data_IF_506527823873
#
_entry.id   IF_506527823873
#
_cell.length_a   1.000
_cell.length_b   1.000
_cell.length_c   1.000
_cell.angle_alpha   90.00
_cell.angle_beta   90.00
_cell.angle_gamma   90.00
#
_symmetry.space_group_name_H-M   'P 1'
#
loop_
_entity.id
_entity.type
_entity.pdbx_description
1 polymer ?
#
# COMPACT_ATOMS: atom_id res chain seq x y z
N UNK A 1 31.39 36.67 -30.63
CA UNK A 1 30.32 36.28 -30.43
C UNK A 1 30.17 34.90 -29.77
N UNK A 2 29.70 34.58 -28.58
CA UNK A 2 29.70 33.49 -28.21
C UNK A 2 28.04 32.75 -28.26
N UNK A 3 28.67 31.74 -29.27
CA UNK A 3 27.59 30.80 -29.71
C UNK A 3 26.80 30.10 -28.43
N UNK A 4 26.19 30.97 -27.93
CA UNK A 4 24.64 30.33 -26.99
C UNK A 4 23.93 28.54 -27.63
N UNK A 5 24.83 27.85 -27.54
CA UNK A 5 24.19 26.25 -27.97
C UNK A 5 22.72 26.38 -27.12
N UNK A 6 21.56 26.41 -28.03
CA UNK A 6 20.59 26.08 -27.59
C UNK A 6 20.28 24.24 -26.74
N UNK A 7 20.49 24.68 -25.44
CA UNK A 7 20.44 24.01 -24.78
C UNK A 7 18.98 23.07 -25.55
N UNK A 8 18.69 22.04 -25.61
CA UNK A 8 17.70 21.11 -25.72
C UNK A 8 16.45 20.97 -25.08
N UNK A 9 15.32 21.73 -24.96
CA UNK A 9 14.28 21.91 -23.98
C UNK A 9 14.45 20.73 -23.20
N UNK A 10 14.80 20.89 -22.19
CA UNK A 10 15.47 20.19 -21.12
C UNK A 10 14.01 18.57 -21.09
N UNK A 11 14.21 17.50 -21.48
CA UNK A 11 13.97 16.33 -21.11
C UNK A 11 13.29 16.41 -19.92
N UNK A 12 11.74 16.04 -19.93
CA UNK A 12 10.89 15.78 -18.34
C UNK A 12 12.06 15.01 -17.93
N UNK A 13 11.74 14.75 -16.54
CA UNK A 13 12.48 13.49 -15.51
C UNK A 13 11.71 12.20 -15.61
N UNK A 14 11.96 11.26 -16.12
CA UNK A 14 11.23 10.06 -16.06
C UNK A 14 11.00 9.31 -14.65
N UNK A 15 10.70 8.54 -14.48
CA UNK A 15 10.06 7.79 -13.22
C UNK A 15 11.07 6.07 -13.28
N UNK A 16 11.74 5.65 -12.70
CA UNK A 16 12.44 4.22 -12.32
C UNK A 16 11.28 3.38 -12.08
N UNK A 17 11.05 2.02 -13.07
CA UNK A 17 10.38 1.23 -12.17
C UNK A 17 11.50 -0.13 -12.32
N UNK A 18 11.69 -0.53 -10.54
CA UNK A 18 12.81 -1.19 -10.01
C UNK A 18 12.35 -2.70 -10.15
N UNK A 19 12.87 -3.84 -11.04
CA UNK A 19 12.50 -5.13 -10.44
C UNK A 19 11.00 -5.47 -10.97
N UNK A 20 10.81 -6.60 -10.18
CA UNK A 20 9.00 -6.67 -10.01
C UNK A 20 7.81 -6.09 -9.69
N UNK A 21 8.05 -4.97 -9.54
CA UNK A 21 6.89 -3.92 -9.00
C UNK A 21 4.86 -4.62 -9.16
N UNK A 22 4.72 -4.97 -8.26
CA UNK A 22 3.01 -5.34 -8.58
C UNK A 22 2.14 -4.64 -9.51
N UNK A 23 2.28 -3.46 -9.28
CA UNK A 23 1.47 -2.01 -9.64
C UNK A 23 2.39 -1.44 -10.91
N UNK A 24 3.42 -2.17 -11.55
CA UNK A 24 3.81 -2.14 -12.27
C UNK A 24 3.20 -1.62 -13.99
N UNK A 25 2.22 -2.14 -14.16
CA UNK A 25 1.54 -2.01 -15.07
C UNK A 25 0.59 -0.36 -15.80
N UNK A 26 -0.22 -0.21 -14.20
CA UNK A 26 -0.93 0.72 -13.89
C UNK A 26 0.24 1.90 -13.67
N UNK A 27 1.50 2.05 -12.95
CA UNK A 27 2.04 2.85 -13.12
C UNK A 27 2.72 3.18 -14.37
N UNK A 28 2.85 2.08 -15.42
CA UNK A 28 3.25 3.21 -17.05
C UNK A 28 2.08 3.35 -17.59
N UNK A 29 0.92 3.54 -17.46
CA UNK A 29 -0.34 3.96 -18.15
C UNK A 29 -0.48 5.06 -17.61
N UNK A 30 -0.20 5.31 -15.96
CA UNK A 30 -0.28 6.33 -15.37
C UNK A 30 0.81 7.20 -15.74
N UNK A 31 1.78 7.21 -16.15
CA UNK A 31 3.11 7.70 -16.37
C UNK A 31 2.88 8.53 -18.44
N UNK A 32 2.17 7.47 -18.57
CA UNK A 32 2.02 8.09 -20.04
C UNK A 32 0.90 8.79 -20.17
N UNK A 33 -0.38 8.99 -19.31
CA UNK A 33 -1.13 9.55 -19.13
C UNK A 33 -0.56 11.29 -18.96
N UNK A 34 0.33 11.07 -18.00
CA UNK A 34 1.00 12.59 -17.37
C UNK A 34 2.01 12.92 -18.38
N UNK A 35 2.32 12.30 -19.35
CA UNK A 35 3.32 12.48 -20.67
C UNK A 35 4.64 12.30 -19.66
N UNK A 36 4.97 11.25 -19.07
CA UNK A 36 6.15 11.01 -18.38
C UNK A 36 6.75 9.38 -18.83
N UNK A 37 7.87 9.40 -18.96
CA UNK A 37 8.89 8.05 -19.53
C UNK A 37 8.78 7.54 -18.26
N UNK A 38 8.23 5.81 -18.21
CA UNK A 38 8.45 5.00 -17.37
C UNK A 38 9.51 3.93 -17.89
N UNK A 39 10.57 4.02 -17.17
CA UNK A 39 11.99 3.07 -17.72
C UNK A 39 12.07 2.17 -16.55
N UNK A 40 12.31 0.75 -17.30
CA UNK A 40 12.84 -0.14 -16.40
C UNK A 40 13.99 -0.42 -15.79
N UNK A 41 14.48 -0.32 -14.74
CA UNK A 41 15.51 -0.67 -13.88
C UNK A 41 15.94 -1.78 -13.31
N UNK A 42 16.57 -2.35 -13.64
CA UNK A 42 17.16 -3.52 -12.76
C UNK A 42 17.44 -3.36 -11.31
N UNK A 43 17.20 -4.27 -10.63
CA UNK A 43 17.78 -4.18 -9.00
C UNK A 43 18.89 -3.66 -8.45
N UNK A 44 19.32 -4.64 -9.38
CA UNK A 44 21.09 -4.51 -8.77
C UNK A 44 21.74 -2.78 -9.49
N UNK A 45 21.13 -2.01 -10.17
CA UNK A 45 21.93 -1.36 -11.04
C UNK A 45 20.98 0.27 -10.45
N UNK A 46 20.08 0.02 -9.97
CA UNK A 46 19.46 0.66 -8.71
C UNK A 46 20.20 2.00 -8.56
N UNK A 47 21.22 1.40 -7.47
CA UNK A 47 21.41 2.06 -5.82
C UNK A 47 22.71 3.15 -7.05
N UNK A 48 23.57 2.60 -8.14
CA UNK A 48 24.30 3.56 -8.95
C UNK A 48 23.28 4.40 -9.65
N UNK A 49 22.38 4.44 -10.37
CA UNK A 49 21.53 5.25 -10.72
C UNK A 49 20.96 5.97 -10.16
N UNK A 50 20.30 5.60 -8.97
CA UNK A 50 19.72 6.86 -8.05
C UNK A 50 20.55 7.48 -7.10
N UNK A 51 22.14 7.50 -7.18
CA UNK A 51 23.44 8.07 -6.25
C UNK A 51 23.91 9.08 -7.46
N UNK A 52 23.51 8.86 -9.06
CA UNK A 52 24.66 9.68 -9.98
C UNK A 52 23.70 10.99 -9.99
N UNK A 53 24.53 12.47 -9.85
CA UNK A 53 23.69 13.37 -10.10
C UNK A 53 23.30 13.75 -11.43
N UNK A 54 23.55 13.26 -12.51
CA UNK A 54 22.96 13.26 -13.55
C UNK A 54 21.98 12.43 -14.23
N UNK A 55 21.85 11.71 -13.15
CA UNK A 55 20.28 11.14 -13.09
C UNK A 55 19.38 11.55 -13.68
N UNK A 56 18.74 10.99 -15.12
CA UNK A 56 17.44 11.57 -15.73
C UNK A 56 16.24 11.33 -15.23
N UNK A 57 16.27 10.59 -14.02
CA UNK A 57 15.03 9.89 -12.82
C UNK A 57 14.89 11.29 -12.14
N UNK A 58 13.38 11.35 -12.05
CA UNK A 58 12.82 12.12 -10.84
C UNK A 58 12.66 11.25 -9.43
N UNK A 59 13.12 9.94 -9.68
CA UNK A 59 12.86 9.23 -8.48
C UNK A 59 12.72 7.48 -8.97
N UNK A 60 12.12 7.22 -8.14
CA UNK A 60 11.35 5.23 -8.64
C UNK A 60 11.15 5.03 -7.76
N UNK A 61 10.18 4.04 -8.32
CA UNK A 61 9.01 2.75 -7.72
C UNK A 61 10.04 1.70 -7.48
N UNK A 62 9.75 0.70 -6.20
CA UNK A 62 9.97 -0.56 -5.80
C UNK A 62 9.61 -1.53 -5.12
N UNK A 63 9.71 -2.85 -5.25
CA UNK A 63 8.78 -3.51 -4.40
C UNK A 63 9.83 -3.19 -2.91
N UNK A 64 9.83 -3.19 -1.36
CA UNK A 64 10.52 -2.66 -0.55
C UNK A 64 11.99 -4.00 -0.27
N UNK A 65 11.50 -4.60 -0.91
CA UNK A 65 12.35 -6.13 -0.52
C UNK A 65 13.31 -6.10 -1.81
N UNK A 66 13.34 -5.20 -2.84
CA UNK A 66 13.94 -5.33 -3.61
C UNK A 66 15.24 -5.14 -3.34
N UNK A 67 15.59 -4.59 -2.81
CA UNK A 67 17.36 -3.90 -2.15
C UNK A 67 17.58 -4.58 -1.07
N UNK A 68 17.18 -5.78 -0.01
CA UNK A 68 16.92 -6.39 1.03
C UNK A 68 17.07 -5.36 1.85
N UNK A 69 16.73 -4.40 1.86
CA UNK A 69 16.74 -2.58 2.95
C UNK A 69 18.08 -1.87 2.76
N UNK A 70 19.24 -1.98 1.87
CA UNK A 70 20.59 -1.98 1.02
C UNK A 70 20.13 0.16 0.25
N UNK A 71 19.34 0.23 0.09
CA UNK A 71 19.32 1.75 -0.47
C UNK A 71 18.94 2.58 0.31
N UNK A 72 20.37 3.27 0.79
CA UNK A 72 20.45 4.46 1.79
C UNK A 72 19.69 5.58 1.40
N UNK A 73 19.01 5.89 2.54
CA UNK A 73 18.19 7.42 2.76
C UNK A 73 18.66 8.52 2.55
N UNK A 74 18.42 9.62 2.47
CA UNK A 74 19.26 10.84 3.04
C UNK A 74 17.75 10.75 3.86
N UNK A 75 16.86 10.86 3.80
CA UNK A 75 15.52 11.29 4.17
C UNK A 75 14.33 10.29 3.98
N UNK A 76 13.58 10.12 5.37
CA UNK A 76 12.40 9.46 5.07
C UNK A 76 11.49 9.97 5.46
N UNK A 77 9.77 9.55 4.93
CA UNK A 77 8.92 10.19 5.18
C UNK A 77 8.30 9.35 6.72
N UNK A 78 7.42 10.23 7.52
CA UNK A 78 6.76 9.78 8.43
C UNK A 78 6.39 8.15 8.48
N UNK A 79 5.39 8.35 7.24
CA UNK A 79 5.05 6.38 7.07
C UNK A 79 6.38 5.21 7.05
N UNK A 80 7.12 5.59 6.15
CA UNK A 80 8.15 5.16 6.02
C UNK A 80 9.37 4.99 7.09
N UNK A 81 9.05 5.90 8.21
CA UNK A 81 9.65 5.64 9.41
C UNK A 81 9.00 4.75 10.59
N UNK A 82 7.79 4.79 9.76
CA UNK A 82 6.77 4.02 11.42
C UNK A 82 6.47 2.49 10.87
N UNK A 83 6.44 2.12 9.29
CA UNK A 83 6.93 0.83 9.02
C UNK A 83 7.96 0.16 9.03
N UNK A 84 8.84 1.27 8.82
CA UNK A 84 10.56 0.36 8.83
C UNK A 84 10.11 0.19 6.80
N UNK A 85 9.45 0.60 6.00
CA UNK A 85 9.58 0.40 4.45
C UNK A 85 9.84 1.61 3.92
N UNK A 86 10.00 1.57 2.57
CA UNK A 86 10.22 2.52 1.65
C UNK A 86 9.60 1.60 0.08
N UNK A 87 8.74 1.91 -0.57
CA UNK A 87 8.51 1.68 -2.01
C UNK A 87 8.75 2.51 -2.86
N UNK A 88 9.03 3.67 -2.37
CA UNK A 88 8.82 5.25 -3.74
C UNK A 88 10.45 5.86 -3.31
N UNK A 89 11.20 6.04 -3.92
CA UNK A 89 11.97 6.84 -3.68
C UNK A 89 11.78 8.58 -4.41
N UNK A 90 11.98 9.09 -4.51
CA UNK A 90 12.22 10.60 -5.10
C UNK A 90 13.53 11.54 -4.64
N UNK A 91 14.13 12.01 -6.24
CA UNK A 91 15.12 12.64 -5.66
C UNK A 91 14.88 14.32 -5.93
N UNK A 92 15.28 14.95 -4.68
CA UNK A 92 14.95 16.19 -4.29
C UNK A 92 15.89 16.99 -4.88
N UNK A 93 15.80 17.75 -5.43
CA UNK A 93 17.10 19.03 -5.55
C UNK A 93 17.18 19.83 -4.46
N UNK A 94 18.67 19.90 -3.97
CA UNK A 94 19.17 20.48 -2.75
C UNK A 94 20.27 21.53 -3.35
N UNK A 95 20.08 22.75 -3.22
CA UNK A 95 21.43 23.98 -3.48
C UNK A 95 22.46 22.82 -4.10
N UNK A 96 22.00 22.36 -5.37
CA UNK A 96 23.08 21.64 -6.63
C UNK A 96 23.86 20.44 -5.94
N UNK A 97 22.99 19.77 -4.70
CA UNK A 97 23.09 18.22 -5.02
C UNK A 97 21.75 17.62 -4.84
N UNK A 98 21.19 16.69 -5.25
CA UNK A 98 19.86 16.21 -4.72
C UNK A 98 19.78 15.09 -3.59
N UNK A 99 19.17 14.86 -2.75
CA UNK A 99 18.37 14.07 -1.52
C UNK A 99 17.20 13.26 -2.01
N UNK A 100 17.92 11.87 -1.57
CA UNK A 100 16.90 10.91 -2.18
C UNK A 100 16.27 10.43 -0.89
N UNK A 101 14.94 10.35 -1.07
CA UNK A 101 13.64 11.03 -0.04
C UNK A 101 13.06 9.68 0.17
N UNK A 102 12.83 8.51 1.02
CA UNK A 102 12.01 7.39 0.81
C UNK A 102 10.39 7.58 0.87
N UNK A 103 9.95 6.61 0.63
CA UNK A 103 8.53 7.18 0.90
C UNK A 103 8.00 5.44 0.94
N UNK A 104 6.78 5.35 1.87
CA UNK A 104 5.87 4.20 1.88
C UNK A 104 4.37 4.46 1.27
N UNK A 105 4.41 4.71 0.16
CA UNK A 105 2.90 5.13 -0.66
C UNK A 105 1.89 3.58 -0.83
N UNK A 106 2.32 2.66 -0.65
CA UNK A 106 1.23 1.56 -0.02
C UNK A 106 0.39 1.83 0.88
N UNK A 107 0.34 2.54 2.38
CA UNK A 107 -0.03 3.01 2.97
C UNK A 107 -1.11 4.19 2.68
N UNK A 108 -0.76 5.02 1.65
CA UNK A 108 -1.42 5.79 1.22
C UNK A 108 -2.67 5.42 0.12
N UNK A 109 -2.43 4.43 -0.74
CA UNK A 109 -3.08 3.11 -1.56
C UNK A 109 -4.25 2.68 -0.71
N UNK A 110 -3.98 2.47 0.89
CA UNK A 110 -4.67 1.58 1.69
C UNK A 110 -5.93 2.52 1.96
N UNK A 111 -5.18 3.38 2.78
CA UNK A 111 -6.06 4.55 2.63
C UNK A 111 -7.00 5.27 2.11
N UNK A 112 -6.51 5.25 0.52
CA UNK A 112 -7.61 5.92 -0.46
C UNK A 112 -8.60 4.49 -0.79
N UNK A 113 -8.28 4.04 -0.53
CA UNK A 113 -9.22 2.50 -0.61
C UNK A 113 -10.02 2.78 0.45
N UNK A 114 -9.57 2.28 1.16
CA UNK A 114 -10.88 2.45 2.36
C UNK A 114 -11.57 3.73 2.35
N UNK A 115 -11.80 5.10 2.29
CA UNK A 115 -12.50 5.99 2.03
C UNK A 115 -13.07 5.93 0.59
N UNK A 116 -12.41 5.56 -0.44
CA UNK A 116 -13.45 5.11 -1.55
C UNK A 116 -14.23 4.32 -1.11
N UNK A 117 -14.04 3.00 -0.78
CA UNK A 117 -15.48 1.78 -0.34
C UNK A 117 -16.07 1.98 0.74
N UNK A 118 -15.52 3.09 1.74
CA UNK A 118 -16.20 2.94 3.06
C UNK A 118 -16.73 5.17 3.26
N UNK A 119 -17.45 5.59 2.51
CA UNK A 119 -17.76 7.11 2.00
C UNK A 119 -18.18 7.25 3.70
N UNK A 120 -19.07 6.48 4.30
CA UNK A 120 -19.29 6.56 5.96
C UNK A 120 -18.12 5.51 6.81
N UNK A 121 -17.15 6.07 7.57
CA UNK A 121 -16.58 5.82 8.57
C UNK A 121 -17.33 4.11 9.05
N UNK A 122 -16.46 2.81 8.96
CA UNK A 122 -17.39 2.29 10.17
C UNK A 122 -17.34 2.50 11.39
N UNK A 123 -18.16 2.09 12.01
CA UNK A 123 -18.06 2.13 13.77
C UNK A 123 -16.75 1.34 14.16
N UNK A 124 -16.99 -0.22 13.75
CA UNK A 124 -16.31 -0.90 14.70
C UNK A 124 -14.99 -1.86 13.76
N UNK A 125 -13.93 -1.48 13.33
CA UNK A 125 -13.23 -2.72 12.47
C UNK A 125 -12.68 -3.95 13.21
N UNK A 126 -12.72 -4.90 12.40
CA UNK A 126 -11.98 -6.00 12.58
C UNK A 126 -10.72 -6.43 12.15
N UNK A 127 -9.29 -6.51 12.24
CA UNK A 127 -8.35 -7.10 11.06
C UNK A 127 -8.13 -8.62 11.75
N UNK A 128 -7.98 -8.81 10.83
CA UNK A 128 -7.91 -10.64 10.98
C UNK A 128 -5.98 -10.72 10.14
N UNK A 129 -5.79 -11.03 10.80
CA UNK A 129 -4.03 -11.55 10.36
C UNK A 129 -3.47 -11.35 11.23
N UNK A 130 -2.01 -11.58 11.31
CA UNK A 130 -1.00 -11.52 11.90
C UNK A 130 0.45 -10.66 10.66
N UNK A 131 -0.15 -10.91 9.57
CA UNK A 131 1.54 -10.41 8.83
C UNK A 131 1.75 -9.03 8.90
N UNK A 132 2.41 -8.75 8.28
CA UNK A 132 3.05 -7.39 7.88
C UNK A 132 1.92 -6.41 6.92
N UNK A 133 0.82 -6.85 6.62
CA UNK A 133 -0.14 -6.19 5.67
C UNK A 133 -1.02 -6.00 6.52
N UNK A 134 -1.33 -6.91 7.59
CA UNK A 134 -2.69 -6.64 8.79
C UNK A 134 -1.96 -5.64 9.66
N UNK A 135 -0.36 -5.66 9.34
CA UNK A 135 -0.07 -4.66 10.37
C UNK A 135 -0.11 -2.63 9.55
N UNK A 136 0.07 -2.97 8.38
CA UNK A 136 -0.21 -1.87 7.41
C UNK A 136 -1.73 -1.58 7.34
N UNK A 137 -2.46 -2.39 7.47
CA UNK A 137 -3.93 -2.31 7.58
C UNK A 137 -4.25 -1.24 8.92
N UNK A 138 -3.95 -1.44 10.05
CA UNK A 138 -3.71 -1.28 11.26
C UNK A 138 -3.17 0.10 11.77
N UNK A 139 -2.53 0.36 10.87
CA UNK A 139 -1.32 2.04 10.90
C UNK A 139 -2.56 3.04 10.29
N UNK A 140 -3.00 2.55 9.43
CA UNK A 140 -4.30 3.75 8.52
C UNK A 140 -5.10 3.87 9.40
N UNK A 141 -6.01 2.93 9.84
CA UNK A 141 -7.23 3.04 10.87
C UNK A 141 -7.70 3.99 11.38
N UNK A 142 -6.66 4.38 12.46
CA UNK A 142 -6.33 5.71 13.15
C UNK A 142 -7.25 7.07 12.29
N UNK A 143 -6.50 7.03 11.24
CA UNK A 143 -7.02 7.93 10.38
C UNK A 143 -8.33 8.29 10.47
N UNK A 144 -9.47 6.88 10.66
CA UNK A 144 -10.99 7.54 10.60
C UNK A 144 -11.08 7.85 11.73
N UNK A 145 -11.74 9.01 11.90
CA UNK A 145 -12.94 9.67 13.48
C UNK A 145 -13.36 8.43 13.76
N UNK A 146 -13.76 8.23 14.88
CA UNK A 146 -14.67 7.26 15.67
C UNK A 146 -15.22 5.99 15.40
N UNK A 147 -13.74 5.59 14.95
CA UNK A 147 -13.38 4.12 14.61
C UNK A 147 -12.51 3.04 15.46
N UNK A 148 -13.75 2.63 16.20
CA UNK A 148 -12.75 1.64 17.66
C UNK A 148 -12.68 0.40 16.64
N UNK A 149 -11.31 0.05 16.25
CA UNK A 149 -10.45 -1.15 15.78
C UNK A 149 -9.80 -2.45 17.26
N UNK A 150 -10.40 -3.00 16.13
CA UNK A 150 -10.35 -4.74 17.12
C UNK A 150 -9.01 -5.21 16.27
N UNK A 151 -7.98 -6.16 16.55
CA UNK A 151 -7.20 -7.30 15.64
C UNK A 151 -7.90 -8.19 16.04
N UNK A 152 -7.64 -9.54 15.65
CA UNK A 152 -7.68 -11.23 15.41
C UNK A 152 -6.43 -11.43 15.17
N UNK A 153 -5.39 -12.16 15.87
CA UNK A 153 -4.33 -12.82 15.42
C UNK A 153 -4.29 -14.47 15.76
N UNK A 154 -2.95 -14.80 15.18
CA UNK A 154 -3.49 -16.54 15.44
C UNK A 154 -2.31 -16.33 17.11
N UNK A 155 -2.73 -17.33 17.86
CA UNK A 155 -2.42 -16.99 19.23
C UNK A 155 -1.34 -17.81 19.07
N UNK A 156 -0.73 -18.00 18.12
CA UNK A 156 1.11 -18.66 18.44
C UNK A 156 1.82 -17.51 17.54
N UNK A 157 1.27 -16.10 17.27
CA UNK A 157 1.63 -15.23 16.80
C UNK A 157 2.27 -14.05 17.89
N UNK A 158 2.89 -14.34 18.44
CA UNK A 158 3.20 -13.17 19.47
C UNK A 158 4.33 -12.20 19.08
N UNK A 159 5.08 -12.76 18.63
CA UNK A 159 6.08 -11.36 17.88
C UNK A 159 5.66 -10.41 16.60
N UNK A 160 4.30 -10.91 16.12
CA UNK A 160 3.91 -10.78 15.16
C UNK A 160 4.16 -9.07 14.90
N UNK A 161 3.93 -8.90 13.44
CA UNK A 161 4.34 -7.14 13.11
C UNK A 161 3.23 -6.27 13.13
N UNK A 162 2.05 -7.08 13.87
CA UNK A 162 0.90 -6.48 14.22
C UNK A 162 0.98 -6.30 15.64
N UNK A 163 1.34 -6.69 16.47
CA UNK A 163 1.95 -6.58 17.98
C UNK A 163 2.55 -5.13 17.90
N UNK A 164 3.65 -5.47 16.83
CA UNK A 164 4.75 -4.34 16.72
C UNK A 164 4.10 -2.90 16.59
N UNK A 165 2.97 -2.80 15.67
CA UNK A 165 2.17 -2.12 14.63
C UNK A 165 1.39 -1.60 16.29
N UNK A 166 0.47 -1.96 17.05
CA UNK A 166 -0.28 -1.73 18.01
C UNK A 166 0.38 -1.07 19.29
N UNK A 167 1.81 -2.11 19.48
CA UNK A 167 2.93 -0.86 20.47
C UNK A 167 2.87 0.17 20.02
N UNK A 168 3.58 0.61 18.68
CA UNK A 168 4.23 1.75 18.13
C UNK A 168 2.85 3.19 18.03
N UNK A 169 1.78 2.62 17.58
CA UNK A 169 0.74 3.54 17.35
C UNK A 169 -0.02 3.86 18.30
N UNK A 170 0.06 2.99 19.46
CA UNK A 170 -0.44 3.47 21.34
C UNK A 170 -2.07 2.83 21.13
N UNK A 171 -2.34 2.08 20.76
CA UNK A 171 -4.04 1.61 20.02
C UNK A 171 -4.09 0.74 21.25
N UNK A 172 -5.25 1.07 21.51
CA UNK A 172 -6.34 0.13 22.11
C UNK A 172 -6.85 -1.19 21.37
N UNK A 173 -5.84 -1.81 20.87
CA UNK A 173 -6.11 -3.09 20.02
C UNK A 173 -6.61 -4.35 21.04
N UNK A 174 -7.37 -4.48 20.79
CA UNK A 174 -7.86 -6.09 21.65
C UNK A 174 -7.30 -7.35 20.78
N UNK A 175 -6.39 -8.05 21.22
CA UNK A 175 -5.90 -9.01 20.48
C UNK A 175 -7.36 -10.66 20.67
N UNK A 176 -7.69 -10.74 19.95
CA UNK A 176 -7.91 -12.15 19.69
C UNK A 176 -7.46 -13.17 19.11
N UNK A 177 -7.83 -14.25 20.22
CA UNK A 177 -7.31 -15.91 19.29
C UNK A 177 -8.46 -15.92 18.16
N UNK A 178 -8.02 -17.00 17.03
CA UNK A 178 -9.24 -17.50 16.25
C UNK A 178 -10.37 -18.15 16.92
N UNK A 179 -9.63 -18.96 17.75
CA UNK A 179 -10.91 -19.94 18.57
C UNK A 179 -11.90 -18.79 19.01
N UNK A 180 -11.67 -17.71 19.32
CA UNK A 180 -12.78 -16.57 20.08
C UNK A 180 -12.68 -15.42 19.61
N UNK A 181 -12.70 -15.68 18.18
CA UNK A 181 -13.20 -14.33 17.13
C UNK A 181 -14.60 -13.87 17.45
N UNK A 182 -16.07 -14.64 17.80
CA UNK A 182 -17.05 -14.70 16.95
C UNK A 182 -17.80 -13.41 17.48
N UNK A 183 -17.38 -12.96 19.06
CA UNK A 183 -18.01 -11.90 19.32
C UNK A 183 -17.42 -10.56 18.53
N UNK A 184 -16.52 -10.67 17.99
CA UNK A 184 -15.89 -9.30 17.63
C UNK A 184 -16.12 -9.30 16.07
N UNK A 185 -15.82 -10.63 15.57
CA UNK A 185 -16.71 -10.68 13.78
C UNK A 185 -18.14 -10.31 13.94
N UNK A 186 -19.37 -10.74 15.02
CA UNK A 186 -20.63 -10.47 15.06
C UNK A 186 -20.71 -8.91 15.33
N UNK A 187 -19.79 -8.34 15.96
CA UNK A 187 -19.83 -6.89 16.22
C UNK A 187 -19.13 -5.80 15.51
N UNK A 188 -18.51 -6.37 14.16
CA UNK A 188 -17.56 -5.53 13.41
C UNK A 188 -18.13 -5.15 12.40
N UNK A 189 -18.44 -3.89 12.03
CA UNK A 189 -18.87 -3.23 10.70
C UNK A 189 -18.13 -3.43 9.58
N UNK A 190 -17.10 -3.84 9.40
CA UNK A 190 -15.61 -3.92 8.32
C UNK A 190 -14.79 -4.60 8.98
N UNK A 191 -15.24 -5.85 8.12
CA UNK A 191 -13.96 -6.62 8.54
C UNK A 191 -12.51 -6.92 7.80
N UNK A 192 -11.43 -6.77 7.82
CA UNK A 192 -10.36 -6.56 7.09
C UNK A 192 -9.65 -8.17 7.16
N UNK A 193 -9.60 -8.67 6.19
CA UNK A 193 -8.75 -10.16 5.72
C UNK A 193 -7.63 -10.06 5.39
N UNK A 194 -6.55 -9.81 6.28
CA UNK A 194 -5.11 -9.54 5.65
C UNK A 194 -4.17 -11.18 5.43
N UNK A 195 -4.43 -11.94 5.80
CA UNK A 195 -4.35 -13.00 5.94
C UNK A 195 -4.97 -14.49 5.61
N UNK A 196 -5.93 -14.42 3.85
CA UNK A 196 -5.87 -15.64 3.59
C UNK A 196 -5.27 -16.53 2.98
N UNK A 197 -5.87 -17.58 2.96
CA UNK A 197 -6.27 -18.94 3.71
C UNK A 197 -5.33 -19.30 4.57
N UNK A 198 -5.57 -19.76 6.25
CA UNK A 198 -6.94 -20.54 6.32
C UNK A 198 -7.58 -19.29 6.61
N UNK A 199 -8.02 -18.06 6.92
CA UNK A 199 -8.87 -17.40 7.38
C UNK A 199 -9.97 -17.20 6.66
N UNK A 200 -10.09 -17.36 5.13
CA UNK A 200 -11.08 -17.07 5.03
C UNK A 200 -12.24 -18.56 4.64
N UNK A 201 -11.61 -19.25 4.37
CA UNK A 201 -12.59 -20.35 4.91
C UNK A 201 -12.71 -21.01 5.97
N UNK A 202 -12.00 -20.70 7.16
CA UNK A 202 -12.28 -20.63 8.52
C UNK A 202 -13.32 -19.79 8.75
N UNK A 203 -13.50 -18.39 8.47
CA UNK A 203 -14.37 -17.33 8.43
C UNK A 203 -15.76 -17.28 8.52
N UNK A 204 -16.25 -18.96 7.14
CA UNK A 204 -17.09 -19.31 6.29
C UNK A 204 -17.54 -19.76 7.01
N UNK A 205 -16.89 -21.30 7.04
CA UNK A 205 -17.12 -22.34 8.11
C UNK A 205 -17.76 -22.22 9.46
N UNK A 206 -17.16 -21.27 10.17
CA UNK A 206 -17.12 -21.04 11.48
C UNK A 206 -18.64 -19.39 11.91
N UNK A 207 -18.42 -18.53 10.62
CA UNK A 207 -18.99 -17.50 10.75
C UNK A 207 -19.96 -16.89 10.10
N UNK A 208 -20.35 -17.73 8.87
CA UNK A 208 -20.98 -17.63 7.88
C UNK A 208 -22.12 -16.61 7.44
N UNK A 209 -23.10 -16.90 8.99
CA UNK A 209 -24.36 -16.31 9.37
C UNK A 209 -24.01 -14.74 9.74
N UNK A 210 -22.91 -15.10 10.62
CA UNK A 210 -22.59 -13.22 11.17
C UNK A 210 -22.26 -12.40 10.26
N UNK A 211 -21.51 -12.88 9.12
CA UNK A 211 -20.72 -12.20 7.99
C UNK A 211 -22.17 -11.12 7.08
N UNK A 212 -23.19 -11.70 7.42
CA UNK A 212 -24.41 -11.59 6.47
C UNK A 212 -24.71 -9.93 6.74
N UNK A 213 -24.61 -9.00 5.16
CA UNK A 213 -24.75 -7.72 5.43
C UNK A 213 -23.59 -6.75 6.20
N UNK A 214 -22.59 -7.75 6.67
CA UNK A 214 -21.15 -6.88 7.07
C UNK A 214 -20.67 -6.97 5.49
N UNK A 215 -19.50 -5.68 5.78
CA UNK A 215 -18.72 -5.17 4.30
C UNK A 215 -17.49 -6.06 5.28
N UNK A 216 -16.42 -6.98 4.12
CA UNK A 216 -15.55 -7.67 4.38
C UNK A 216 -14.19 -7.14 3.01
N UNK A 217 -12.96 -6.74 3.83
CA UNK A 217 -12.06 -6.57 3.02
C UNK A 217 -11.18 -7.60 2.29
N UNK A 218 -11.05 -7.72 1.40
CA UNK A 218 -9.75 -8.96 1.51
C UNK A 218 -8.71 -8.51 0.88
N UNK A 219 -7.90 -8.53 1.23
CA UNK A 219 -6.48 -8.13 1.56
C UNK A 219 -5.24 -9.31 1.53
N UNK A 220 -5.55 -9.87 0.20
CA UNK A 220 -4.36 -11.26 -0.40
C UNK A 220 -3.55 -10.60 -1.26
N UNK A 221 -2.54 -10.77 -1.33
CA UNK A 221 -1.49 -10.06 -2.43
C UNK A 221 -1.14 -11.37 -3.27
N UNK A 222 -1.51 -12.63 -3.59
CA UNK A 222 -0.59 -13.38 -3.88
C UNK A 222 -1.70 -14.73 -4.12
N UNK A 223 -2.67 -15.07 -3.87
CA UNK A 223 -3.91 -16.03 -3.94
C UNK A 223 -5.09 -15.56 -4.65
N UNK A 224 -5.08 -14.78 -5.89
CA UNK A 224 -6.26 -14.66 -6.82
C UNK A 224 -7.52 -13.97 -6.01
N UNK A 225 -8.18 -13.12 -7.18
CA UNK A 225 -9.74 -12.83 -7.50
C UNK A 225 -10.45 -13.85 -7.41
N UNK A 226 -10.27 -15.65 -8.18
CA UNK A 226 -10.75 -16.27 -7.82
C UNK A 226 -11.30 -16.56 -6.00
N UNK A 227 -10.47 -16.40 -5.37
CA UNK A 227 -10.79 -16.55 -3.75
C UNK A 227 -11.28 -15.24 -3.27
N UNK A 228 -11.36 -13.91 -4.04
CA UNK A 228 -11.97 -12.99 -3.65
C UNK A 228 -14.02 -12.98 -4.19
N UNK A 229 -13.92 -13.47 -5.30
CA UNK A 229 -15.07 -14.00 -6.26
C UNK A 229 -15.77 -15.31 -5.45
N UNK A 230 -14.87 -16.19 -4.90
CA UNK A 230 -15.22 -17.61 -4.22
C UNK A 230 -15.82 -16.93 -3.13
N UNK A 231 -15.22 -16.01 -1.90
CA UNK A 231 -15.57 -15.32 -1.65
C UNK A 231 -17.25 -14.46 -1.62
N UNK A 232 -17.18 -13.55 -2.60
CA UNK A 232 -18.12 -12.73 -3.12
C UNK A 232 -19.64 -13.44 -3.60
N UNK A 233 -19.14 -15.03 -3.53
CA UNK A 233 -20.64 -15.64 -4.11
C UNK A 233 -20.90 -15.78 -2.63
N UNK A 234 -20.60 -15.67 -1.04
CA UNK A 234 -20.82 -16.47 0.10
C UNK A 234 -21.86 -15.10 0.25
N UNK A 235 -20.67 -13.95 0.30
CA UNK A 235 -20.90 -12.81 0.83
C UNK A 235 -21.41 -11.39 -0.67
N UNK A 236 -22.72 -11.41 -1.24
CA UNK A 236 -22.75 -10.51 -2.60
C UNK A 236 -22.58 -9.09 -1.86
N UNK A 237 -21.73 -8.21 -3.23
CA UNK A 237 -22.08 -7.03 -2.64
C UNK A 237 -21.45 -6.63 -1.54
N UNK A 238 -20.51 -7.29 -0.92
CA UNK A 238 -19.75 -7.13 0.34
C UNK A 238 -18.22 -6.97 0.73
N UNK A 239 -18.05 -7.79 -1.05
CA UNK A 239 -16.35 -7.99 -0.90
C UNK A 239 -15.76 -6.90 -1.46
N UNK A 240 -14.00 -6.33 -0.83
CA UNK A 240 -13.49 -5.49 -2.05
C UNK A 240 -12.50 -6.34 -2.00
N UNK A 241 -11.90 -6.57 -2.69
CA UNK A 241 -10.62 -6.38 -3.18
C UNK A 241 -9.34 -6.15 -2.69
N UNK A 242 -8.15 -6.13 -2.71
CA UNK A 242 -7.15 -5.71 -2.58
C UNK A 242 -6.58 -4.74 -3.83
N UNK A 243 -7.48 -5.33 -5.40
CA UNK A 243 -6.99 -4.10 -6.38
C UNK A 243 -6.68 -2.94 -6.41
N UNK A 244 -7.91 -2.23 -5.71
CA UNK A 244 -7.90 -0.81 -5.61
C UNK A 244 -6.79 -0.21 -4.92
N UNK A 245 -6.04 -0.43 -4.18
CA UNK A 245 -5.24 -0.79 -3.09
C UNK A 245 -3.82 0.09 -4.17
N UNK A 246 -3.57 -1.39 -5.21
CA UNK A 246 -2.59 -0.95 -6.20
C UNK A 246 -2.40 0.10 -7.05
N UNK A 247 -4.18 0.35 -7.51
CA UNK A 247 -4.47 1.43 -7.95
C UNK A 247 -4.25 2.96 -7.56
N UNK A 248 -4.72 2.82 -6.04
CA UNK A 248 -4.09 4.56 -5.29
C UNK A 248 -2.86 4.60 -4.92
N UNK A 249 -2.36 3.24 -4.80
CA UNK A 249 -0.74 3.61 -4.66
C UNK A 249 -0.22 3.83 -5.78
N UNK A 250 -0.70 3.56 -6.92
CA UNK A 250 -0.34 4.16 -8.51
C UNK A 250 -0.43 5.70 -8.39
N UNK A 251 -1.62 6.38 -8.05
CA UNK A 251 -2.06 7.74 -7.62
C UNK A 251 -0.82 8.67 -7.16
N UNK A 252 -0.26 7.87 -5.50
CA UNK A 252 -0.16 8.69 -4.55
C UNK A 252 1.59 8.43 -5.36
N UNK A 253 1.98 7.57 -5.65
CA UNK A 253 3.37 7.73 -6.74
C UNK A 253 3.42 8.30 -7.63
N UNK A 254 2.78 8.55 -8.62
CA UNK A 254 2.45 9.78 -9.51
C UNK A 254 2.62 11.01 -9.48
N UNK A 255 1.44 11.26 -8.11
CA UNK A 255 1.61 12.74 -7.67
C UNK A 255 2.83 12.87 -6.87
N UNK A 256 3.35 11.90 -6.35
CA UNK A 256 5.10 12.24 -5.70
C UNK A 256 6.48 12.98 -6.78
N UNK A 257 5.90 11.93 -7.55
CA UNK A 257 7.41 11.93 -8.60
C UNK A 257 6.89 12.99 -9.73
N UNK A 258 5.43 12.97 -10.13
CA UNK A 258 5.58 13.39 -11.17
C UNK A 258 4.79 15.39 -10.53
N UNK A 259 4.16 15.34 -9.65
CA UNK A 259 3.23 16.61 -9.55
C UNK A 259 2.43 16.35 -10.05
N UNK A 260 1.53 15.32 -10.82
CA UNK A 260 0.61 15.37 -11.36
C UNK A 260 -0.36 14.82 -10.78
N UNK A 261 -2.15 15.07 -10.74
CA UNK A 261 -2.74 14.02 -10.08
C UNK A 261 -3.68 13.70 -10.76
N UNK A 262 -4.08 12.25 -10.84
CA UNK A 262 -5.02 11.63 -11.89
C UNK A 262 -5.99 10.95 -11.16
N UNK A 263 -7.09 10.65 -11.02
CA UNK A 263 -8.65 10.13 -10.83
C UNK A 263 -7.79 8.84 -10.94
N UNK A 264 -8.88 7.34 -10.21
CA UNK A 264 -9.25 6.92 -9.99
C UNK A 264 -9.57 5.76 -11.29
N UNK A 265 -10.34 6.63 -12.23
CA UNK A 265 -11.02 6.30 -13.24
C UNK A 265 -10.27 6.11 -14.31
N UNK A 266 -9.11 6.97 -14.61
CA UNK A 266 -8.10 7.36 -15.47
C UNK A 266 -7.38 5.79 -15.72
N UNK A 267 -7.46 4.92 -14.57
CA UNK A 267 -6.49 4.17 -14.30
C UNK A 267 -7.56 2.76 -14.52
N UNK A 268 -8.57 2.75 -14.66
CA UNK A 268 -9.76 1.82 -14.24
C UNK A 268 -10.41 1.07 -15.35
N UNK A 269 -10.15 2.16 -16.81
CA UNK A 269 -10.32 2.31 -18.11
C UNK A 269 -9.98 1.01 -18.90
#
# INVERSE_FOLDING_TARGET
MQKTENKPAGERPGIGIIGAVRNGRELRRAAALCGIRAVSVPAQDAEGILADPHCPLAGAVFCSDAFGGKLAFDMLDEQAKLTGRTDTAVLQPAGGSRLLVGFNTRLAGISDTLRAFFPVPPRRCLVLGSSRYAAEMLMVLPQFRDLETEAAVDARDIASPVSLAIRKLGLSVHCHTFADIGRAVAAADLLIVADPPPCASFLRENYGSALRGKTVFLASPQESAAEAERFAKYLPGCVISEKPVGVFQTLAQIRLLAGKSLNFSDLCG
#
